data_IF_240407832801
#
_entry.id   IF_240407832801
#
_cell.length_a   1.000
_cell.length_b   1.000
_cell.length_c   1.000
_cell.angle_alpha   90.00
_cell.angle_beta   90.00
_cell.angle_gamma   90.00
#
_symmetry.space_group_name_H-M   'P 1'
#
loop_
_entity.id
_entity.type
_entity.pdbx_description
1 polymer ?
#
# COMPACT_ATOMS: atom_id res chain seq x y z
N UNK A 1 -7.26 -3.91 -4.44
CA UNK A 1 -5.79 -4.29 -4.38
C UNK A 1 -5.91 -5.15 -2.90
N UNK A 2 -5.60 -5.94 -2.48
CA UNK A 2 -5.44 -6.73 -1.43
C UNK A 2 -4.53 -6.93 -1.26
N UNK A 3 -3.40 -5.83 0.20
CA UNK A 3 -1.48 -5.74 0.41
C UNK A 3 -2.29 -6.51 1.55
N UNK A 4 -0.68 -7.49 1.68
CA UNK A 4 -0.58 -8.34 3.03
C UNK A 4 0.31 -8.96 2.69
N UNK A 5 -0.20 -10.10 2.13
CA UNK A 5 0.82 -11.04 1.41
C UNK A 5 0.83 -11.35 0.04
N UNK A 6 2.51 -10.85 0.01
CA UNK A 6 2.46 -11.15 -1.82
C UNK A 6 3.65 -11.85 -2.00
N UNK A 7 3.66 -12.73 -3.17
CA UNK A 7 4.84 -13.70 -3.88
C UNK A 7 4.87 -13.26 -4.85
N UNK A 8 6.22 -13.29 -5.46
CA UNK A 8 6.95 -13.12 -6.61
C UNK A 8 8.38 -13.51 -6.53
N UNK A 9 8.85 -14.11 -8.05
CA UNK A 9 10.10 -14.77 -7.77
C UNK A 9 11.38 -13.76 -7.27
N UNK A 10 12.40 -14.41 -7.33
CA UNK A 10 12.97 -13.49 -6.58
C UNK A 10 14.31 -12.38 -7.59
N UNK A 11 13.96 -12.73 -9.06
CA UNK A 11 14.26 -12.09 -10.10
C UNK A 11 14.19 -10.71 -10.46
N UNK A 12 12.22 -11.25 -10.26
CA UNK A 12 11.33 -10.20 -10.30
C UNK A 12 11.48 -9.44 -9.08
N UNK A 13 11.82 -9.77 -7.87
CA UNK A 13 11.76 -8.54 -6.77
C UNK A 13 12.67 -7.75 -7.01
N UNK A 14 14.83 -8.61 -7.44
CA UNK A 14 15.26 -7.85 -7.80
C UNK A 14 15.57 -6.68 -8.52
N UNK A 15 15.09 -7.09 -9.74
CA UNK A 15 14.81 -6.04 -10.89
C UNK A 15 13.62 -4.83 -10.59
N UNK A 16 12.91 -5.01 -9.55
CA UNK A 16 12.19 -3.77 -9.29
C UNK A 16 12.76 -3.05 -7.95
N UNK A 17 13.81 -3.47 -8.06
CA UNK A 17 14.71 -2.58 -6.77
C UNK A 17 14.21 -3.36 -4.77
N UNK A 18 13.40 -4.24 -4.64
CA UNK A 18 13.00 -4.36 -3.44
C UNK A 18 12.02 -3.57 -2.83
N UNK A 19 12.15 -3.81 -1.63
CA UNK A 19 11.28 -2.58 -0.76
C UNK A 19 11.61 -1.42 -0.76
N UNK A 20 11.30 -0.01 -0.95
CA UNK A 20 11.86 1.62 -0.54
C UNK A 20 11.60 1.34 0.76
N UNK A 21 12.95 1.09 1.56
CA UNK A 21 12.81 1.90 2.94
C UNK A 21 12.80 3.15 3.18
N UNK A 22 12.79 3.98 2.53
CA UNK A 22 12.31 5.63 2.69
C UNK A 22 10.65 5.29 2.57
N UNK A 23 9.85 5.03 2.34
CA UNK A 23 8.65 4.64 2.42
C UNK A 23 7.99 4.13 3.85
N UNK A 24 7.96 5.22 4.98
CA UNK A 24 7.31 4.74 6.16
C UNK A 24 6.11 3.92 5.94
N UNK A 25 5.45 4.72 5.31
CA UNK A 25 4.10 4.13 4.82
C UNK A 25 3.59 3.63 3.19
N UNK A 26 2.84 2.59 2.91
CA UNK A 26 2.53 2.38 1.70
C UNK A 26 3.57 2.02 1.14
N UNK A 27 4.71 1.39 1.56
CA UNK A 27 5.43 0.35 0.98
C UNK A 27 5.72 -0.92 0.38
N UNK A 28 4.39 -1.64 0.48
CA UNK A 28 3.68 -2.63 -0.20
C UNK A 28 3.04 -2.57 -1.44
N UNK A 29 2.25 -1.19 -1.26
CA UNK A 29 2.10 -0.69 -2.64
C UNK A 29 2.47 -0.15 -3.94
N UNK A 30 3.61 0.33 -3.39
CA UNK A 30 4.57 1.09 -4.20
C UNK A 30 5.45 -0.38 -4.96
N UNK A 31 5.66 -1.58 -4.14
CA UNK A 31 6.25 -2.38 -4.42
C UNK A 31 5.34 -3.70 -5.34
N UNK A 32 4.08 -3.16 -4.68
CA UNK A 32 2.99 -4.01 -6.08
C UNK A 32 2.89 -3.91 -7.34
N UNK A 33 3.15 -1.68 -7.12
CA UNK A 33 2.75 -1.13 -8.51
C UNK A 33 4.03 -1.09 -9.50
N UNK A 34 4.91 -1.56 -8.66
CA UNK A 34 6.43 -1.85 -9.55
C UNK A 34 6.54 -3.01 -10.09
N UNK A 35 6.04 -4.11 -9.23
CA UNK A 35 5.74 -5.74 -9.94
C UNK A 35 4.68 -5.70 -11.05
N UNK A 36 3.58 -4.77 -10.68
CA UNK A 36 3.08 -4.65 -11.91
C UNK A 36 2.95 -3.75 -13.42
N UNK A 37 3.84 -2.99 -12.99
CA UNK A 37 4.36 -2.30 -14.43
C UNK A 37 5.26 -2.78 -14.86
N UNK A 38 6.22 -4.02 -14.40
CA UNK A 38 6.77 -4.71 -14.94
C UNK A 38 6.49 -6.04 -15.43
N UNK A 39 5.49 -7.20 -14.65
CA UNK A 39 4.74 -7.39 -15.62
C UNK A 39 4.04 -7.45 -16.71
N UNK A 40 3.38 -5.60 -17.04
CA UNK A 40 3.07 -5.47 -18.05
C UNK A 40 4.03 -5.05 -19.19
N UNK A 41 5.43 -4.85 -19.42
CA UNK A 41 6.44 -4.79 -20.41
C UNK A 41 6.62 -5.79 -20.17
N UNK A 42 6.76 -7.54 -19.62
CA UNK A 42 7.21 -8.34 -20.10
C UNK A 42 6.50 -9.54 -20.13
N UNK A 43 4.93 -9.10 -20.86
CA UNK A 43 3.53 -9.67 -21.15
C UNK A 43 2.97 -10.97 -19.64
N UNK A 44 3.20 -10.49 -18.85
CA UNK A 44 2.82 -11.24 -17.35
C UNK A 44 1.72 -10.27 -16.49
N UNK A 45 0.81 -10.87 -15.74
CA UNK A 45 -0.45 -9.77 -15.21
C UNK A 45 -0.26 -10.81 -13.74
N UNK A 46 -0.08 -9.77 -12.46
CA UNK A 46 -0.79 -9.98 -11.58
C UNK A 46 -1.79 -10.95 -11.15
N UNK A 47 -1.88 -11.96 -10.25
CA UNK A 47 -2.93 -13.00 -9.71
C UNK A 47 -3.19 -13.12 -8.38
N UNK A 48 -4.68 -12.94 -8.15
CA UNK A 48 -4.61 -13.20 -6.59
C UNK A 48 -4.75 -14.45 -6.42
N UNK A 49 -4.13 -15.23 -5.23
CA UNK A 49 -4.85 -16.55 -4.53
C UNK A 49 -6.55 -16.44 -4.40
N UNK A 50 -7.28 -16.86 -4.63
CA UNK A 50 -8.19 -16.65 -4.32
C UNK A 50 -9.20 -18.09 -3.76
N UNK A 51 -8.17 -19.04 -2.85
CA UNK A 51 -8.96 -20.25 -2.48
C UNK A 51 -8.03 -20.15 -1.28
N UNK A 52 -7.14 -19.11 -1.25
CA UNK A 52 -6.21 -19.23 0.34
C UNK A 52 -6.42 -17.47 0.46
N UNK A 53 -7.28 -17.63 1.37
CA UNK A 53 -6.89 -16.34 2.11
C UNK A 53 -6.40 -16.13 3.07
N UNK A 54 -5.78 -15.17 3.46
CA UNK A 54 -4.70 -14.43 4.14
C UNK A 54 -6.18 -14.19 5.67
N UNK A 55 -5.47 -14.58 6.51
CA UNK A 55 -6.28 -14.12 8.14
C UNK A 55 -5.13 -13.54 8.58
N UNK A 56 -5.84 -12.22 8.61
CA UNK A 56 -5.59 -10.68 9.22
C UNK A 56 -5.87 -10.89 10.67
N UNK A 57 -4.54 -10.20 11.67
CA UNK A 57 -5.19 -9.96 12.84
C UNK A 57 -6.06 -8.60 12.76
N UNK A 58 -7.07 -8.64 13.63
CA UNK A 58 -8.00 -7.50 13.79
C UNK A 58 -7.67 -6.32 15.15
N UNK A 59 -6.44 -6.69 16.01
CA UNK A 59 -6.03 -6.50 16.81
C UNK A 59 -6.18 -4.38 16.93
N UNK A 60 -5.76 -4.06 16.09
CA UNK A 60 -5.30 -2.48 15.25
C UNK A 60 -6.91 -2.17 15.48
N UNK A 61 -7.71 -2.99 14.47
CA UNK A 61 -8.78 -2.20 14.00
C UNK A 61 -9.88 -2.20 15.32
N UNK A 62 -9.70 -3.25 16.20
CA UNK A 62 -10.23 -3.28 17.45
C UNK A 62 -9.92 -1.88 18.58
N UNK A 63 -8.01 -1.95 18.82
CA UNK A 63 -8.15 -0.58 19.25
C UNK A 63 -8.48 0.76 19.01
N UNK A 64 -8.22 0.95 17.41
CA UNK A 64 -8.13 2.35 16.85
C UNK A 64 -9.57 2.55 16.48
N UNK A 65 -10.40 1.58 15.68
CA UNK A 65 -11.89 1.94 15.74
C UNK A 65 -11.96 2.62 14.01
N UNK A 66 -12.53 1.85 12.94
CA UNK A 66 -12.40 2.27 11.61
C UNK A 66 -12.67 3.56 11.32
N UNK A 67 -13.16 4.28 12.56
CA UNK A 67 -12.95 5.88 12.24
C UNK A 67 -12.02 6.51 11.69
N UNK A 68 -10.92 6.07 11.98
CA UNK A 68 -9.21 6.30 11.92
C UNK A 68 -9.16 6.31 10.42
N UNK A 69 -9.85 5.67 9.21
CA UNK A 69 -9.24 5.34 8.15
C UNK A 69 -10.72 6.18 7.75
N UNK A 70 -11.53 6.96 8.17
CA UNK A 70 -12.27 7.81 7.65
C UNK A 70 -11.98 9.13 7.35
N UNK A 71 -10.85 9.58 8.21
CA UNK A 71 -10.10 10.93 8.23
C UNK A 71 -9.13 10.92 6.77
N UNK A 72 -8.48 9.79 7.06
CA UNK A 72 -7.50 9.36 5.21
C UNK A 72 -8.09 9.58 4.69
N UNK A 73 -9.07 8.50 4.34
CA UNK A 73 -9.55 8.60 2.77
C UNK A 73 -10.64 9.50 2.75
N UNK A 74 -11.39 10.60 3.74
CA UNK A 74 -11.37 11.73 2.97
C UNK A 74 -10.42 12.89 2.37
N UNK A 75 -9.50 13.09 3.48
CA UNK A 75 -8.07 13.56 3.02
C UNK A 75 -7.63 13.49 1.74
N UNK A 76 -7.26 12.09 1.42
CA UNK A 76 -6.95 11.27 0.24
C UNK A 76 -7.33 11.91 -0.81
N UNK A 77 -9.06 11.67 -1.39
CA UNK A 77 -10.08 11.70 -2.23
C UNK A 77 -10.01 13.55 -2.39
N UNK A 78 -10.14 14.24 -1.55
CA UNK A 78 -9.80 15.85 -1.35
C UNK A 78 -8.88 16.44 -2.17
N UNK A 79 -8.18 15.49 -2.01
CA UNK A 79 -6.54 16.07 -2.67
C UNK A 79 -6.49 15.32 -3.72
N UNK A 80 -6.72 14.18 -4.32
CA UNK A 80 -6.59 13.48 -5.41
C UNK A 80 -7.37 14.38 -6.27
N UNK A 81 -8.35 14.55 -5.80
CA UNK A 81 -9.34 16.02 -6.92
C UNK A 81 -8.72 17.40 -7.20
N UNK A 82 -7.68 17.20 -5.41
CA UNK A 82 -7.23 18.65 -5.77
C UNK A 82 -6.01 19.01 -5.85
N UNK A 83 -5.15 17.98 -7.07
CA UNK A 83 -3.24 17.60 -7.38
C UNK A 83 -2.78 18.45 -6.01
N UNK A 84 -2.80 17.70 -4.68
CA UNK A 84 -2.10 17.38 -4.00
C UNK A 84 -1.25 16.31 -3.79
N UNK A 85 -0.13 16.11 -3.44
CA UNK A 85 0.76 15.04 -3.08
C UNK A 85 0.27 13.98 -1.87
N UNK A 86 0.15 13.08 -1.89
CA UNK A 86 -0.67 12.28 -0.82
C UNK A 86 0.26 11.53 0.35
N UNK A 87 2.01 11.55 -0.42
CA UNK A 87 2.98 11.07 0.36
C UNK A 87 2.76 12.08 1.84
N UNK A 88 2.95 13.35 1.33
CA UNK A 88 3.00 14.72 2.50
C UNK A 88 1.57 14.74 3.19
N UNK A 89 0.42 14.02 3.21
CA UNK A 89 -0.50 13.66 3.51
C UNK A 89 -0.50 12.58 4.92
N UNK A 90 -0.12 11.22 4.09
CA UNK A 90 0.01 9.65 5.34
C UNK A 90 1.13 10.79 5.71
N UNK A 91 2.16 11.16 5.73
CA UNK A 91 3.56 11.39 7.01
C UNK A 91 2.72 12.02 7.92
N UNK A 92 2.21 13.05 7.75
CA UNK A 92 1.57 14.05 8.57
C UNK A 92 0.52 13.10 9.36
N UNK A 93 -0.25 12.66 8.77
CA UNK A 93 -1.12 11.53 9.39
C UNK A 93 -0.99 10.64 10.32
N UNK A 94 -0.09 10.13 9.86
CA UNK A 94 0.19 8.58 10.75
C UNK A 94 1.45 8.62 11.48
N UNK A 95 1.94 9.91 11.56
CA UNK A 95 3.82 9.45 12.05
C UNK A 95 3.96 11.07 13.06
N UNK A 96 2.85 12.28 12.54
CA UNK A 96 3.27 13.56 13.05
C UNK A 96 1.84 14.27 13.25
N UNK A 97 0.97 13.59 14.00
CA UNK A 97 -0.27 13.51 14.83
C UNK A 97 0.03 14.85 15.86
N UNK A 98 -0.04 16.33 15.23
CA UNK A 98 0.24 17.20 15.96
C UNK A 98 -1.05 17.58 16.71
N UNK A 99 -0.58 17.12 18.47
CA UNK A 99 -1.15 17.41 19.58
C UNK A 99 -1.18 18.99 19.65
#
# INVERSE_FOLDING_TARGET
FDTGVVFCRRADFEAVGGYDERLRFAEDVAFMTALWRRGRRTGRRLARARRAKVVASTRKFDEHGGWHYFGFFRMAFLRLFGRGDLHTVAERYWYHPSR
#
